data_IF_088059906531
#
_entry.id   IF_088059906531
#
_cell.length_a   1.000
_cell.length_b   1.000
_cell.length_c   1.000
_cell.angle_alpha   90.00
_cell.angle_beta   90.00
_cell.angle_gamma   90.00
#
_symmetry.space_group_name_H-M   'P 1'
#
loop_
_entity.id
_entity.type
_entity.pdbx_description
1 polymer ?
#
# COMPACT_ATOMS: atom_id res chain seq x y z
N UNK A 1 9.59 -11.22 90.91
CA UNK A 1 8.59 -11.66 89.86
C UNK A 1 8.22 -10.52 89.00
N UNK A 2 9.17 -9.97 88.01
CA UNK A 2 9.22 -8.90 86.71
C UNK A 2 8.46 -9.45 86.02
N UNK A 3 6.91 -9.17 85.38
CA UNK A 3 5.88 -9.09 84.12
C UNK A 3 7.06 -8.23 83.51
N UNK A 4 7.00 -9.06 82.12
CA UNK A 4 7.48 -7.94 80.68
C UNK A 4 6.22 -7.72 80.07
N UNK A 5 6.22 -6.48 79.54
CA UNK A 5 4.76 -6.56 78.43
C UNK A 5 5.68 -6.14 77.42
N UNK A 6 5.04 -6.92 76.42
CA UNK A 6 5.23 -7.14 75.11
C UNK A 6 4.36 -6.19 74.13
N UNK A 7 4.62 -4.77 74.09
CA UNK A 7 4.14 -3.70 72.90
C UNK A 7 3.88 -4.37 71.08
N UNK A 8 3.21 -4.91 70.75
CA UNK A 8 3.04 -5.33 69.77
C UNK A 8 2.93 -4.40 68.70
N UNK A 9 3.87 -3.86 67.64
CA UNK A 9 3.98 -2.34 66.53
C UNK A 9 2.90 -3.56 65.68
N UNK A 10 1.99 -2.91 65.07
CA UNK A 10 1.17 -3.08 63.96
C UNK A 10 1.85 -2.37 62.71
N UNK A 11 2.22 -2.87 61.84
CA UNK A 11 2.65 -2.25 60.52
C UNK A 11 1.56 -2.27 59.81
N UNK A 12 0.88 -1.11 60.08
CA UNK A 12 0.21 -1.21 58.62
C UNK A 12 0.92 -0.54 57.36
N UNK A 13 0.94 -2.04 56.41
CA UNK A 13 1.44 -1.58 55.16
C UNK A 13 0.55 -0.99 54.12
N UNK A 14 0.92 0.16 53.45
CA UNK A 14 0.38 0.94 52.82
C UNK A 14 1.33 0.66 51.43
N UNK A 15 0.25 -0.33 50.71
CA UNK A 15 0.00 -0.88 49.49
C UNK A 15 0.65 0.36 48.60
N UNK A 16 1.42 0.80 47.41
CA UNK A 16 1.41 1.76 46.88
C UNK A 16 0.24 1.21 45.47
N UNK A 17 -0.56 2.60 45.57
CA UNK A 17 -1.17 2.45 44.69
C UNK A 17 -0.26 3.01 43.46
N UNK A 18 -0.60 2.03 42.34
CA UNK A 18 -0.13 2.26 40.86
C UNK A 18 -1.01 3.19 40.53
N UNK A 19 -0.75 4.62 40.45
CA UNK A 19 -1.13 5.75 39.84
C UNK A 19 -1.41 4.92 38.67
N UNK A 20 -2.77 4.67 38.30
CA UNK A 20 -2.91 4.23 36.51
C UNK A 20 -2.54 5.82 35.68
N UNK A 21 -1.65 5.64 34.35
CA UNK A 21 -1.92 6.61 34.12
C UNK A 21 -2.88 7.39 33.32
N UNK A 22 -3.14 8.46 33.52
CA UNK A 22 -4.85 9.33 32.82
C UNK A 22 -4.68 9.01 31.08
N UNK A 23 -5.99 8.47 31.00
CA UNK A 23 -5.63 8.06 29.75
C UNK A 23 -5.30 9.54 28.46
N UNK A 24 -5.03 9.41 27.18
CA UNK A 24 -4.37 10.53 26.55
C UNK A 24 -5.90 11.32 26.07
N UNK A 25 -5.93 12.82 25.49
CA UNK A 25 -6.68 13.05 25.11
C UNK A 25 -6.75 12.59 23.39
N UNK A 26 -8.30 12.38 23.03
CA UNK A 26 -8.69 11.93 21.68
C UNK A 26 -7.59 13.06 20.50
N UNK A 27 -7.15 14.76 21.15
CA UNK A 27 -6.87 15.35 20.20
C UNK A 27 -5.40 15.08 19.80
N UNK A 28 -4.84 14.47 20.97
CA UNK A 28 -3.31 14.00 21.42
C UNK A 28 -2.68 13.10 20.33
N UNK A 29 -3.87 12.39 20.48
CA UNK A 29 -4.00 10.50 19.29
C UNK A 29 -4.51 11.45 18.35
N UNK A 30 -5.47 12.26 18.01
CA UNK A 30 -5.00 13.12 16.27
C UNK A 30 -4.05 13.75 15.84
N UNK A 31 -3.29 14.36 16.90
CA UNK A 31 -2.00 14.87 16.41
C UNK A 31 -1.04 14.00 16.30
N UNK A 32 -0.86 12.55 17.15
CA UNK A 32 0.17 11.76 16.29
C UNK A 32 0.01 10.98 15.35
N UNK A 33 -1.35 10.84 15.12
CA UNK A 33 -1.85 10.10 13.83
C UNK A 33 -1.53 11.04 12.24
N UNK A 34 -1.71 12.20 12.95
CA UNK A 34 -1.30 13.41 11.42
C UNK A 34 -0.17 13.68 11.32
N UNK A 35 0.82 13.20 12.74
CA UNK A 35 2.43 13.25 12.93
C UNK A 35 3.29 12.23 11.92
N UNK A 36 2.74 10.59 12.43
CA UNK A 36 3.28 9.38 11.64
C UNK A 36 3.08 9.75 10.01
N UNK A 37 1.78 10.33 10.05
CA UNK A 37 1.09 10.31 8.19
C UNK A 37 2.28 11.13 7.59
N UNK A 38 2.45 12.29 7.95
CA UNK A 38 3.29 13.30 7.18
C UNK A 38 4.60 12.86 7.97
N UNK A 39 5.40 12.19 8.70
CA UNK A 39 6.86 11.32 8.28
C UNK A 39 6.25 10.21 7.47
N UNK A 40 5.84 9.46 7.07
CA UNK A 40 5.66 8.24 6.28
C UNK A 40 5.86 8.98 5.22
N UNK A 41 4.96 9.78 5.00
CA UNK A 41 4.51 10.78 3.14
C UNK A 41 6.31 11.62 2.57
N UNK A 42 6.81 11.98 3.61
CA UNK A 42 8.06 12.11 3.59
C UNK A 42 8.91 10.94 3.28
N UNK A 43 9.17 10.05 3.76
CA UNK A 43 10.04 9.04 3.66
C UNK A 43 9.44 8.56 2.05
N UNK A 44 8.36 8.71 1.77
CA UNK A 44 7.71 8.24 0.61
C UNK A 44 8.81 9.05 -0.46
N UNK A 45 8.56 10.14 -0.29
CA UNK A 45 8.94 11.23 -1.24
C UNK A 45 10.69 10.74 -1.73
N UNK A 46 10.99 10.83 0.21
CA UNK A 46 12.86 10.43 0.00
C UNK A 46 13.22 9.27 -1.06
N UNK A 47 12.41 8.16 -0.47
CA UNK A 47 12.66 7.00 -1.15
C UNK A 47 12.12 7.50 -3.09
N UNK A 48 11.52 7.91 -3.24
CA UNK A 48 10.94 7.68 -4.58
C UNK A 48 12.39 8.88 -5.23
N UNK A 49 12.77 9.95 -4.76
CA UNK A 49 13.76 10.66 -5.28
C UNK A 49 14.71 9.77 -5.59
N UNK A 50 15.37 8.99 -4.32
CA UNK A 50 16.19 7.96 -4.88
C UNK A 50 15.78 6.75 -5.77
N UNK A 51 14.68 6.42 -6.21
CA UNK A 51 14.18 5.85 -7.66
C UNK A 51 14.04 6.61 -8.60
N UNK A 52 14.26 8.16 -8.65
CA UNK A 52 14.72 9.22 -9.62
C UNK A 52 15.96 9.06 -10.16
N UNK A 53 16.70 9.29 -9.09
CA UNK A 53 17.99 9.06 -9.20
C UNK A 53 19.03 7.98 -9.54
N UNK A 54 18.19 6.62 -9.45
CA UNK A 54 18.68 5.14 -10.06
C UNK A 54 18.07 5.42 -11.33
N UNK A 55 16.83 5.93 -11.68
CA UNK A 55 15.99 5.75 -13.44
C UNK A 55 17.03 6.44 -14.07
N UNK A 56 17.41 7.98 -13.93
CA UNK A 56 18.49 8.83 -14.39
C UNK A 56 19.70 8.42 -15.01
N UNK A 57 20.32 7.31 -14.16
CA UNK A 57 21.49 6.48 -14.06
C UNK A 57 21.45 5.12 -15.02
N UNK A 58 20.51 4.82 -14.89
CA UNK A 58 19.78 3.67 -15.62
C UNK A 58 19.51 4.36 -17.50
N UNK A 59 18.92 5.56 -17.81
CA UNK A 59 18.70 6.13 -18.41
C UNK A 59 20.01 6.72 -18.97
N UNK A 60 20.80 7.36 -18.56
CA UNK A 60 22.04 7.90 -19.02
C UNK A 60 23.51 6.82 -19.28
N UNK A 61 23.13 5.81 -18.32
CA UNK A 61 24.11 4.25 -19.05
C UNK A 61 23.49 3.04 -18.97
N UNK A 62 22.60 3.11 -19.70
CA UNK A 62 21.99 1.79 -19.80
C UNK A 62 22.59 0.38 -19.94
N UNK A 63 22.55 -0.26 -18.91
CA UNK A 63 23.18 -1.80 -18.51
C UNK A 63 22.20 -2.60 -17.48
N UNK A 64 22.66 -3.86 -17.46
CA UNK A 64 21.79 -4.82 -16.12
C UNK A 64 22.10 -4.14 -14.76
N UNK A 65 23.15 -3.89 -14.60
CA UNK A 65 23.71 -3.45 -13.34
C UNK A 65 22.54 -1.66 -12.76
N UNK A 66 22.42 -1.17 -13.86
CA UNK A 66 21.80 0.28 -13.68
C UNK A 66 20.24 -0.28 -13.54
N UNK A 67 19.57 -1.08 -14.56
CA UNK A 67 18.58 -1.17 -14.28
C UNK A 67 18.42 -2.44 -12.65
N UNK A 68 19.09 -3.01 -13.01
CA UNK A 68 18.73 -3.62 -11.50
C UNK A 68 19.00 -2.63 -10.19
N UNK A 69 19.29 -1.65 -10.45
CA UNK A 69 19.55 -0.79 -9.12
C UNK A 69 18.28 0.41 -9.22
N UNK A 70 17.62 0.46 -10.50
CA UNK A 70 16.24 1.18 -10.57
C UNK A 70 15.27 0.33 -9.87
N UNK A 71 15.27 -1.04 -10.06
CA UNK A 71 14.28 -2.00 -9.46
C UNK A 71 14.27 -2.06 -7.85
N UNK A 72 15.15 -1.73 -7.77
CA UNK A 72 15.83 -2.17 -6.62
C UNK A 72 15.40 -0.96 -5.48
N UNK A 73 15.45 0.39 -6.42
CA UNK A 73 14.96 1.80 -5.81
C UNK A 73 13.94 1.84 -5.79
N UNK A 74 13.11 1.14 -6.67
CA UNK A 74 11.40 0.90 -6.64
C UNK A 74 10.84 0.36 -5.22
N UNK A 75 11.34 -1.27 -5.51
CA UNK A 75 11.08 -1.95 -4.23
C UNK A 75 11.55 -1.14 -2.84
N UNK A 76 12.40 -0.43 -2.68
CA UNK A 76 12.48 0.23 -1.68
C UNK A 76 11.27 1.45 -1.52
N UNK A 77 11.11 2.49 -2.66
CA UNK A 77 10.18 3.54 -2.52
C UNK A 77 8.89 2.51 -1.89
N UNK A 78 8.34 1.49 -2.27
CA UNK A 78 7.15 0.65 -2.10
C UNK A 78 7.06 0.65 -0.37
N UNK A 79 8.10 0.48 0.46
CA UNK A 79 8.61 0.65 1.99
C UNK A 79 7.91 1.21 2.89
N UNK A 80 8.20 2.44 2.67
CA UNK A 80 7.28 3.62 3.52
C UNK A 80 6.04 4.37 2.65
N UNK A 81 5.78 3.53 1.06
CA UNK A 81 4.21 4.50 0.76
C UNK A 81 3.65 3.03 1.09
N UNK A 82 3.51 2.20 1.16
CA UNK A 82 2.32 0.90 1.26
C UNK A 82 2.17 1.30 2.75
N UNK A 83 2.97 1.57 3.97
CA UNK A 83 2.58 1.44 5.02
C UNK A 83 1.71 3.39 4.83
N UNK A 84 1.53 3.88 3.95
CA UNK A 84 0.46 5.43 3.89
C UNK A 84 -0.87 4.93 3.70
N UNK A 85 -1.63 3.32 3.08
CA UNK A 85 -2.46 3.14 2.59
C UNK A 85 -3.67 3.29 3.62
N UNK A 86 -3.50 2.69 5.13
CA UNK A 86 -3.74 2.93 6.27
C UNK A 86 -4.76 4.54 6.09
N UNK A 87 -3.92 5.46 5.79
CA UNK A 87 -4.66 6.89 6.00
C UNK A 87 -5.92 7.36 4.99
N UNK A 88 -5.96 6.44 3.95
CA UNK A 88 -6.77 6.27 2.42
C UNK A 88 -8.11 6.51 2.67
N UNK A 89 -8.49 5.28 3.53
CA UNK A 89 -10.06 4.96 3.80
C UNK A 89 -10.25 6.60 5.20
N UNK A 90 -11.73 7.00 4.71
CA UNK A 90 -11.97 7.82 5.30
C UNK A 90 -11.28 9.28 6.02
N UNK A 91 -10.67 9.51 4.94
CA UNK A 91 -10.06 11.06 3.94
C UNK A 91 -10.27 11.04 2.92
N UNK A 92 -11.43 11.57 2.55
CA UNK A 92 -11.36 12.02 0.58
C UNK A 92 -10.55 12.90 -0.29
N UNK A 93 -9.53 13.47 0.90
CA UNK A 93 -8.13 13.96 0.10
C UNK A 93 -7.78 12.70 -0.45
N UNK A 94 -7.28 12.13 0.49
CA UNK A 94 -6.34 10.84 0.58
C UNK A 94 -6.59 10.08 -0.21
N UNK A 95 -7.89 9.68 -0.22
CA UNK A 95 -8.25 8.25 -1.09
C UNK A 95 -8.64 8.95 -2.60
N UNK A 96 -9.00 10.31 -2.62
CA UNK A 96 -8.89 10.51 -4.34
C UNK A 96 -7.77 10.87 -4.77
N UNK A 97 -6.94 11.61 -3.65
CA UNK A 97 -5.48 11.02 -4.64
C UNK A 97 -4.96 9.94 -4.76
N UNK A 98 -4.86 8.87 -3.74
CA UNK A 98 -4.12 7.66 -3.89
C UNK A 98 -4.27 7.51 -5.53
N UNK A 99 -5.18 7.48 -6.34
CA UNK A 99 -5.01 6.77 -7.39
C UNK A 99 -4.62 7.38 -8.51
N UNK A 100 -3.49 8.31 -8.34
CA UNK A 100 -3.02 9.24 -9.07
C UNK A 100 -1.15 8.57 -8.89
N UNK A 101 -0.82 7.78 -7.95
CA UNK A 101 0.49 7.42 -7.38
C UNK A 101 0.23 5.33 -7.37
N UNK A 102 -1.03 4.94 -7.13
CA UNK A 102 -0.64 3.78 -6.79
C UNK A 102 -2.27 3.23 -7.26
N UNK A 103 -3.24 3.00 -8.21
CA UNK A 103 -4.08 2.94 -9.74
C UNK A 103 -3.69 1.43 -9.96
N UNK A 104 -4.18 0.64 -9.39
CA UNK A 104 -4.65 -0.88 -9.95
C UNK A 104 -5.92 -1.41 -10.26
N UNK A 105 -5.86 -2.56 -11.14
CA UNK A 105 -4.96 -3.16 -11.95
C UNK A 105 -4.45 -2.43 -13.36
N UNK A 106 -3.45 -2.89 -13.97
CA UNK A 106 -2.45 -1.94 -15.18
C UNK A 106 -2.84 -2.72 -16.10
N UNK A 107 -3.41 -1.95 -17.59
CA UNK A 107 -3.75 -2.62 -18.74
C UNK A 107 -2.01 -2.02 -19.52
N UNK A 108 -1.64 -2.68 -20.01
CA UNK A 108 0.09 -2.65 -20.43
C UNK A 108 0.35 -2.25 -21.43
N UNK A 109 -0.53 -2.99 -22.22
CA UNK A 109 -0.60 -2.30 -23.74
C UNK A 109 -1.23 -1.16 -24.06
N UNK A 110 -1.87 -0.09 -23.43
CA UNK A 110 -1.47 0.98 -23.05
C UNK A 110 -0.44 1.81 -23.68
N UNK A 111 0.43 1.86 -22.41
CA UNK A 111 2.01 1.84 -22.29
C UNK A 111 2.79 1.59 -23.18
N UNK A 112 2.63 0.65 -23.49
CA UNK A 112 4.29 -0.15 -24.06
C UNK A 112 3.65 -1.48 -24.75
N UNK A 113 4.81 -2.33 -25.66
CA UNK A 113 4.78 -3.36 -26.37
C UNK A 113 4.19 -4.72 -25.21
N UNK A 114 3.52 -5.13 -25.68
CA UNK A 114 2.97 -6.85 -24.74
C UNK A 114 3.00 -8.12 -25.71
N UNK A 115 3.87 -9.27 -25.16
CA UNK A 115 3.08 -10.62 -25.89
C UNK A 115 1.68 -10.67 -26.45
N UNK A 116 1.00 -10.64 -27.48
CA UNK A 116 0.31 -10.78 -27.70
C UNK A 116 -0.29 -11.84 -27.68
N UNK A 117 0.33 -12.76 -27.61
CA UNK A 117 0.04 -14.42 -27.91
C UNK A 117 -0.70 -14.55 -26.66
N UNK A 118 -0.23 -14.32 -25.35
CA UNK A 118 -0.91 -14.45 -24.06
C UNK A 118 -1.89 -12.76 -23.77
N UNK A 119 -1.10 -11.73 -24.01
CA UNK A 119 -2.19 -10.75 -23.62
C UNK A 119 -3.54 -10.53 -24.72
N UNK A 120 -3.32 -10.68 -25.82
CA UNK A 120 -4.20 -10.28 -26.71
C UNK A 120 -4.15 -9.44 -27.54
N UNK A 121 -4.67 -9.07 -28.32
CA UNK A 121 -4.90 -8.00 -29.46
C UNK A 121 -5.87 -7.01 -29.05
N UNK A 122 -7.17 -7.14 -28.54
CA UNK A 122 -8.42 -6.24 -28.11
C UNK A 122 -8.66 -6.94 -27.19
N UNK A 123 -9.48 -5.74 -26.29
CA UNK A 123 -10.36 -6.45 -25.03
C UNK A 123 -11.73 -5.84 -25.72
N UNK A 124 -13.11 -6.12 -25.17
CA UNK A 124 -14.11 -5.55 -25.40
C UNK A 124 -14.15 -4.14 -24.44
N UNK A 125 -14.31 -4.61 -23.71
CA UNK A 125 -13.89 -3.59 -22.06
C UNK A 125 -13.04 -2.31 -22.17
N UNK A 126 -11.98 -2.68 -22.93
CA UNK A 126 -11.07 -1.24 -23.34
C UNK A 126 -10.64 -1.30 -24.48
N UNK A 127 -11.18 0.02 -25.37
CA UNK A 127 -10.59 0.03 -26.55
C UNK A 127 -9.16 0.57 -26.72
N UNK A 128 -8.52 1.43 -25.71
CA UNK A 128 -7.15 1.43 -25.73
C UNK A 128 -6.14 0.51 -25.30
N UNK A 129 -6.79 -0.69 -24.70
CA UNK A 129 -6.31 -1.88 -24.36
C UNK A 129 -4.63 -2.11 -25.19
N UNK A 130 -4.81 -1.84 -26.48
CA UNK A 130 -3.24 -2.02 -27.33
C UNK A 130 -2.71 -1.13 -27.21
N UNK A 131 -3.10 0.65 -27.23
CA UNK A 131 -3.15 1.85 -28.15
C UNK A 131 -1.56 2.02 -28.04
N UNK A 132 -0.50 1.18 -27.37
CA UNK A 132 1.17 1.41 -26.97
C UNK A 132 1.62 2.86 -27.11
N UNK A 133 0.79 3.74 -26.07
CA UNK A 133 1.69 5.52 -26.42
C UNK A 133 3.35 5.27 -26.74
N UNK A 134 4.28 4.55 -26.40
CA UNK A 134 5.51 4.25 -26.61
C UNK A 134 5.57 4.83 -28.01
N UNK A 135 5.29 3.54 -28.30
CA UNK A 135 5.33 3.64 -30.17
C UNK A 135 4.41 4.23 -31.33
N UNK A 136 3.57 4.77 -30.65
CA UNK A 136 2.33 5.84 -31.60
C UNK A 136 2.56 7.00 -30.77
N UNK A 137 2.89 8.13 -31.38
CA UNK A 137 2.76 9.35 -31.29
C UNK A 137 1.31 10.18 -31.63
N UNK A 138 0.69 9.16 -31.88
CA UNK A 138 -0.88 9.90 -32.60
C UNK A 138 -1.76 8.94 -32.43
N UNK A 139 -2.53 8.95 -31.24
CA UNK A 139 -3.69 7.95 -30.20
C UNK A 139 -4.88 8.42 -31.21
N UNK A 140 -5.94 7.53 -31.43
CA UNK A 140 -7.06 7.71 -31.68
C UNK A 140 -8.07 7.38 -30.19
N UNK A 141 -8.30 8.40 -29.88
CA UNK A 141 -9.07 8.36 -29.20
C UNK A 141 -10.63 8.55 -29.18
N UNK A 142 -11.27 7.67 -29.49
CA UNK A 142 -12.76 7.30 -29.70
C UNK A 142 -12.88 8.24 -30.94
N UNK A 143 -13.68 9.52 -30.68
CA UNK A 143 -13.50 9.97 -32.12
C UNK A 143 -12.47 11.73 -32.35
N UNK A 144 -11.82 11.22 -31.37
CA UNK A 144 -10.27 12.50 -31.23
C UNK A 144 -9.24 12.18 -31.81
N UNK A 145 -7.81 12.46 -31.87
CA UNK A 145 -6.47 12.67 -31.56
C UNK A 145 -6.21 13.08 -31.09
N UNK A 146 -5.32 12.28 -30.19
CA UNK A 146 -3.78 12.81 -29.41
C UNK A 146 -2.91 12.95 -30.28
N UNK A 147 -2.04 13.87 -30.20
CA UNK A 147 -0.97 13.82 -30.57
C UNK A 147 0.44 14.09 -29.29
N UNK A 148 0.90 13.17 -29.68
CA UNK A 148 2.08 12.47 -28.35
C UNK A 148 3.58 12.57 -29.07
N UNK A 149 3.82 13.57 -30.00
CA UNK A 149 5.07 13.70 -30.13
C UNK A 149 6.19 13.79 -29.48
N UNK A 150 6.10 14.02 -27.87
CA UNK A 150 6.98 13.70 -26.79
C UNK A 150 5.81 13.41 -26.17
N UNK A 151 6.42 12.31 -25.31
CA UNK A 151 5.74 12.00 -24.02
C UNK A 151 6.29 12.69 -22.80
N UNK A 152 5.07 13.32 -22.28
CA UNK A 152 5.19 14.27 -20.81
C UNK A 152 3.84 14.37 -19.86
N UNK A 153 4.39 14.76 -18.63
CA UNK A 153 3.33 14.87 -17.33
C UNK A 153 1.87 15.23 -17.78
N UNK A 154 1.72 15.82 -18.73
CA UNK A 154 0.48 16.34 -19.49
C UNK A 154 -0.53 15.38 -20.20
N UNK A 155 0.79 14.43 -21.21
CA UNK A 155 0.13 13.13 -21.55
C UNK A 155 -0.28 11.97 -20.99
N UNK A 156 0.60 11.52 -20.07
CA UNK A 156 0.71 10.57 -19.40
C UNK A 156 -0.86 10.66 -18.37
N UNK A 157 -1.05 12.02 -17.73
CA UNK A 157 -1.96 12.18 -16.97
C UNK A 157 -3.44 12.18 -17.85
N UNK A 158 -3.63 12.71 -19.26
CA UNK A 158 -4.49 12.87 -20.08
C UNK A 158 -4.87 11.17 -20.14
N UNK A 159 -3.95 10.19 -20.19
CA UNK A 159 -4.40 9.11 -20.82
C UNK A 159 -4.57 8.39 -19.28
N UNK A 160 -4.60 8.15 -17.95
CA UNK A 160 -4.89 8.07 -16.72
C UNK A 160 -6.35 7.79 -16.69
N UNK A 161 -7.00 6.63 -16.18
CA UNK A 161 -8.47 6.17 -16.37
C UNK A 161 -8.98 6.65 -17.49
N UNK A 162 -8.21 6.91 -18.58
CA UNK A 162 -9.24 7.48 -20.02
C UNK A 162 -10.78 6.75 -20.10
N UNK A 163 -11.21 7.46 -20.61
CA UNK A 163 -13.11 7.37 -20.58
C UNK A 163 -13.70 6.24 -19.67
N UNK A 164 -13.21 6.81 -18.39
CA UNK A 164 -13.30 5.92 -17.13
C UNK A 164 -13.40 4.65 -17.22
N UNK A 165 -12.48 4.25 -17.79
CA UNK A 165 -11.48 2.68 -17.64
C UNK A 165 -10.39 2.73 -16.44
N UNK A 166 -10.83 1.69 -15.37
CA UNK A 166 -9.95 2.11 -14.34
C UNK A 166 -8.70 1.43 -14.23
N UNK A 167 -8.51 0.37 -15.58
CA UNK A 167 -7.35 -0.23 -15.85
C UNK A 167 -6.26 0.37 -16.43
N UNK A 168 -6.66 1.99 -17.44
CA UNK A 168 -6.15 2.73 -18.27
C UNK A 168 -4.91 3.47 -17.13
N UNK A 169 -4.56 2.70 -16.39
CA UNK A 169 -3.44 3.60 -15.38
C UNK A 169 -1.98 3.15 -16.18
N UNK A 170 -1.90 4.91 -16.46
CA UNK A 170 -0.42 5.69 -17.20
C UNK A 170 0.39 6.09 -15.51
N UNK A 171 0.41 6.27 -14.80
CA UNK A 171 0.91 7.27 -13.73
C UNK A 171 1.28 5.99 -12.39
N UNK A 172 1.73 6.71 -11.68
CA UNK A 172 2.34 6.06 -10.45
C UNK A 172 3.04 5.28 -10.67
N UNK A 173 3.57 4.25 -9.08
CA UNK A 173 4.53 3.17 -9.28
C UNK A 173 4.06 1.89 -10.06
N UNK A 174 2.86 1.49 -10.49
CA UNK A 174 2.72 0.16 -11.42
C UNK A 174 3.18 0.39 -12.53
N UNK A 175 2.88 2.08 -13.29
CA UNK A 175 3.10 1.87 -14.28
C UNK A 175 4.72 2.43 -14.57
N UNK A 176 5.44 2.86 -13.85
CA UNK A 176 7.23 2.60 -13.66
C UNK A 176 7.22 1.38 -12.99
N UNK A 177 6.88 0.15 -12.63
CA UNK A 177 6.97 -1.22 -12.22
C UNK A 177 7.20 -2.25 -13.61
N UNK A 178 6.01 -1.63 -14.05
CA UNK A 178 5.80 -2.08 -15.90
C UNK A 178 6.64 -1.80 -16.45
N UNK A 179 7.23 -0.44 -16.86
CA UNK A 179 8.17 0.38 -17.07
C UNK A 179 9.60 -0.32 -16.82
N UNK A 180 9.84 -0.76 -15.84
CA UNK A 180 11.26 -1.56 -15.08
C UNK A 180 11.44 -2.83 -15.49
N UNK A 181 9.85 -3.90 -15.56
CA UNK A 181 10.15 -5.30 -15.65
C UNK A 181 9.53 -5.57 -16.61
N UNK A 182 8.50 -5.11 -17.57
CA UNK A 182 8.10 -5.76 -18.59
C UNK A 182 6.57 -6.60 -18.27
N UNK A 183 6.09 -7.09 -18.78
CA UNK A 183 5.04 -8.57 -18.32
C UNK A 183 6.06 -9.22 -17.72
N UNK A 184 5.22 -10.03 -16.60
CA UNK A 184 5.61 -11.15 -16.03
C UNK A 184 5.11 -12.44 -17.14
N UNK A 185 5.29 -13.20 -18.18
CA UNK A 185 5.02 -14.13 -18.68
C UNK A 185 5.06 -15.73 -18.27
N UNK A 186 5.22 -15.59 -16.65
CA UNK A 186 5.51 -16.88 -15.96
C UNK A 186 4.21 -17.51 -15.28
N UNK A 187 3.03 -16.64 -15.67
CA UNK A 187 2.24 -16.54 -14.73
C UNK A 187 2.44 -16.91 -13.42
N UNK A 188 1.72 -18.31 -12.58
CA UNK A 188 2.12 -18.79 -11.42
C UNK A 188 3.33 -19.58 -11.40
N UNK A 189 4.31 -19.06 -12.45
CA UNK A 189 5.54 -19.94 -12.20
C UNK A 189 6.75 -18.88 -11.64
N UNK A 190 7.34 -19.72 -11.55
CA UNK A 190 8.80 -18.18 -10.85
C UNK A 190 9.39 -17.99 -12.00
N UNK A 191 9.40 -16.31 -11.35
CA UNK A 191 10.27 -15.17 -11.90
C UNK A 191 9.21 -13.88 -12.24
N UNK A 192 9.78 -12.88 -11.69
CA UNK A 192 9.24 -11.45 -12.33
C UNK A 192 8.96 -11.21 -13.37
N UNK A 193 8.90 -10.28 -14.25
CA UNK A 193 9.17 -9.51 -15.74
C UNK A 193 10.13 -9.60 -15.92
N UNK A 194 11.15 -9.71 -17.19
CA UNK A 194 12.32 -9.81 -17.52
C UNK A 194 12.73 -8.61 -19.16
N UNK A 195 12.08 -7.48 -19.00
CA UNK A 195 12.71 -6.36 -19.88
C UNK A 195 14.25 -6.24 -19.29
N UNK A 196 14.84 -6.34 -20.78
CA UNK A 196 16.02 -6.08 -21.14
C UNK A 196 16.47 -4.77 -20.63
N UNK A 197 17.89 -4.62 -20.46
CA UNK A 197 18.04 -3.10 -20.14
C UNK A 197 18.51 -2.73 -21.57
N UNK A 198 18.83 -3.49 -22.40
CA UNK A 198 18.75 -2.46 -24.03
C UNK A 198 17.22 -1.93 -24.66
N UNK A 199 16.40 -2.21 -23.77
CA UNK A 199 15.22 -1.03 -24.07
C UNK A 199 15.21 0.22 -23.59
N UNK A 200 16.28 0.23 -22.88
CA UNK A 200 16.90 1.65 -22.54
C UNK A 200 17.62 2.17 -23.51
N UNK A 201 18.64 1.39 -24.21
CA UNK A 201 19.31 1.77 -24.80
C UNK A 201 19.69 2.22 -26.24
N UNK A 202 19.70 3.58 -26.22
CA UNK A 202 19.77 4.18 -27.80
C UNK A 202 20.47 3.63 -29.06
N UNK A 203 21.58 2.43 -28.75
CA UNK A 203 22.91 2.64 -29.08
C UNK A 203 22.50 0.53 -29.49
N UNK A 204 22.03 0.49 -28.87
CA UNK A 204 21.44 -0.85 -29.13
C UNK A 204 20.08 -1.56 -28.46
N UNK A 205 18.71 -0.75 -29.45
CA UNK A 205 17.55 -1.16 -29.03
C UNK A 205 17.19 -2.11 -29.41
N UNK A 206 16.67 -3.10 -28.67
CA UNK A 206 15.93 -4.35 -28.64
C UNK A 206 14.43 -4.44 -29.20
N UNK A 207 13.65 -3.49 -28.96
CA UNK A 207 12.31 -3.73 -28.92
C UNK A 207 11.76 -2.73 -29.63
N UNK A 208 12.84 -1.52 -29.79
CA UNK A 208 12.29 -0.22 -30.48
C UNK A 208 11.92 0.70 -29.30
N UNK A 209 11.92 1.79 -30.25
CA UNK A 209 11.25 3.52 -29.33
C UNK A 209 11.84 3.23 -27.45
N UNK A 210 13.15 2.71 -27.71
CA UNK A 210 14.25 3.22 -26.65
C UNK A 210 14.12 4.54 -26.03
N UNK A 211 14.08 5.51 -26.79
CA UNK A 211 14.61 7.09 -25.97
C UNK A 211 12.97 7.44 -25.91
N UNK A 212 11.79 6.73 -26.32
CA UNK A 212 10.57 7.52 -26.13
C UNK A 212 9.95 6.31 -24.52
N UNK A 213 10.56 5.48 -24.37
CA UNK A 213 10.51 4.36 -23.51
C UNK A 213 11.09 5.35 -22.26
N UNK A 214 12.44 5.54 -22.58
CA UNK A 214 13.13 6.35 -21.07
C UNK A 214 12.54 7.83 -21.37
N UNK A 215 11.91 8.64 -21.79
CA UNK A 215 11.42 9.71 -21.77
C UNK A 215 10.14 9.00 -20.97
N UNK A 216 9.08 8.20 -20.92
CA UNK A 216 8.10 7.56 -20.09
C UNK A 216 8.66 7.48 -18.91
N UNK A 217 9.78 6.67 -18.67
CA UNK A 217 9.73 5.88 -16.96
C UNK A 217 10.49 7.35 -16.66
N UNK A 218 11.09 8.29 -16.99
CA UNK A 218 11.40 9.85 -16.28
C UNK A 218 10.44 10.77 -16.33
N UNK A 219 9.29 10.93 -16.83
CA UNK A 219 8.26 11.59 -16.85
C UNK A 219 7.39 11.07 -15.51
N UNK A 220 7.24 9.66 -15.51
CA UNK A 220 6.41 8.97 -14.60
C UNK A 220 6.78 9.11 -13.43
N UNK A 221 8.09 8.64 -13.15
CA UNK A 221 9.18 9.25 -11.89
C UNK A 221 9.32 10.63 -11.31
N UNK A 222 9.19 11.59 -11.90
CA UNK A 222 8.96 13.02 -12.01
C UNK A 222 7.61 13.21 -11.77
N UNK A 223 6.78 12.96 -12.03
CA UNK A 223 5.09 13.43 -11.59
C UNK A 223 5.47 12.08 -10.43
N UNK A 224 5.63 11.32 -10.19
CA UNK A 224 5.51 10.35 -8.39
C UNK A 224 5.91 11.46 -7.52
N UNK A 225 6.97 12.12 -7.63
CA UNK A 225 7.18 12.87 -7.14
C UNK A 225 6.54 14.21 -6.35
N UNK A 226 6.14 14.53 -7.84
CA UNK A 226 4.93 15.91 -7.72
C UNK A 226 3.95 15.64 -6.73
N UNK A 227 3.34 14.18 -7.01
CA UNK A 227 2.20 13.92 -6.36
C UNK A 227 2.62 13.54 -4.77
N UNK A 228 3.59 13.47 -4.70
CA UNK A 228 4.12 13.13 -3.49
C UNK A 228 4.45 14.25 -2.72
N UNK A 229 5.09 15.00 -3.25
CA UNK A 229 5.18 16.54 -2.82
C UNK A 229 3.77 17.68 -2.26
N UNK A 230 2.59 16.94 -3.14
CA UNK A 230 1.90 17.49 -2.82
C UNK A 230 0.66 16.86 -1.79
N UNK A 231 1.19 15.60 -1.53
CA UNK A 231 0.76 14.60 -0.31
C UNK A 231 1.74 15.01 1.30
N UNK A 232 3.07 15.26 1.09
CA UNK A 232 3.70 15.48 2.26
C UNK A 232 3.20 17.18 2.61
N UNK A 233 2.38 17.98 1.64
CA UNK A 233 1.87 19.49 1.95
C UNK A 233 0.39 19.11 2.60
N UNK A 234 -0.44 18.32 2.49
CA UNK A 234 -1.64 17.83 2.69
C UNK A 234 -1.10 17.81 4.36
N UNK A 235 -0.36 16.96 4.41
CA UNK A 235 -0.59 16.33 5.60
C UNK A 235 0.78 16.90 7.14
N UNK A 236 1.48 18.04 6.42
CA UNK A 236 2.00 19.47 7.12
C UNK A 236 1.05 20.15 8.08
N UNK A 237 1.34 20.72 8.57
CA UNK A 237 1.36 21.33 9.72
C UNK A 237 0.16 22.30 8.74
N UNK A 238 -1.43 22.71 8.91
CA UNK A 238 -2.17 23.77 8.57
C UNK A 238 -2.47 22.51 6.64
N UNK A 239 -1.96 21.74 6.26
CA UNK A 239 -2.73 20.77 5.31
C UNK A 239 -3.79 20.34 5.47
N UNK A 240 -3.78 20.25 4.08
CA UNK A 240 -5.51 20.06 4.07
C UNK A 240 -6.14 18.28 4.72
N UNK A 241 -5.20 17.14 4.77
CA UNK A 241 -5.62 16.25 4.75
C UNK A 241 -5.58 16.44 6.55
N UNK A 242 -4.65 16.43 7.06
CA UNK A 242 -4.39 17.03 8.61
C UNK A 242 -5.29 17.85 9.18
N UNK A 243 -5.70 19.16 8.30
CA UNK A 243 -7.50 19.54 8.83
C UNK A 243 -8.42 18.86 9.09
N UNK A 244 -8.24 18.05 7.78
CA UNK A 244 -9.96 17.33 7.77
C UNK A 244 -10.13 16.28 9.22
N UNK A 245 -9.01 15.85 9.56
CA UNK A 245 -8.82 15.23 10.59
C UNK A 245 -8.78 15.82 11.78
N UNK A 246 -8.74 16.69 12.16
CA UNK A 246 -8.60 17.74 13.08
C UNK A 246 -9.63 18.63 13.62
N UNK A 247 -10.42 18.88 12.41
CA UNK A 247 -11.37 19.43 12.10
C UNK A 247 -12.56 19.16 12.52
N UNK A 248 -12.87 17.44 12.17
CA UNK A 248 -13.94 16.21 12.63
C UNK A 248 -13.93 16.45 13.83
N UNK A 249 -13.27 16.99 14.90
CA UNK A 249 -12.95 16.65 16.19
C UNK A 249 -13.03 15.30 16.59
N UNK A 250 -12.93 15.40 18.01
CA UNK A 250 -12.62 14.14 18.83
C UNK A 250 -13.29 12.94 18.49
N UNK A 251 -15.09 12.42 18.07
CA UNK A 251 -14.80 11.49 17.43
C UNK A 251 -14.83 11.43 16.33
N UNK A 252 -15.08 12.58 15.32
CA UNK A 252 -14.75 12.68 13.55
C UNK A 252 -13.80 12.00 13.31
N UNK A 253 -12.65 12.45 13.89
CA UNK A 253 -11.58 12.61 13.35
C UNK A 253 -11.01 10.52 14.10
N UNK A 254 -11.32 10.22 15.11
CA UNK A 254 -10.93 9.08 15.76
C UNK A 254 -12.04 7.95 14.64
N UNK A 255 -12.68 8.17 14.52
CA UNK A 255 -14.13 7.23 13.36
C UNK A 255 -13.04 7.43 11.81
N UNK A 256 -12.48 8.39 11.10
CA UNK A 256 -11.72 8.60 10.70
C UNK A 256 -10.46 7.51 10.13
N UNK A 257 -9.53 7.20 11.36
CA UNK A 257 -8.60 6.37 11.59
C UNK A 257 -8.97 5.39 11.50
N UNK A 258 -10.20 4.71 12.56
CA UNK A 258 -10.42 3.38 12.44
C UNK A 258 -11.70 3.06 10.97
N UNK A 259 -11.81 3.63 10.44
CA UNK A 259 -12.57 3.71 9.14
C UNK A 259 -10.96 3.42 8.37
N UNK A 260 -10.06 3.84 8.40
CA UNK A 260 -9.02 3.41 7.48
C UNK A 260 -8.12 2.27 8.14
N UNK A 261 -7.93 2.02 8.99
CA UNK A 261 -7.54 0.46 9.60
C UNK A 261 -8.73 -0.53 9.45
N UNK A 262 -9.53 -0.18 9.46
CA UNK A 262 -11.15 -1.05 8.86
C UNK A 262 -10.84 -1.60 7.43
N UNK A 263 -11.16 -0.46 6.60
CA UNK A 263 -11.36 -0.62 4.96
C UNK A 263 -10.16 -1.34 4.02
N UNK A 264 -9.00 -0.52 5.33
CA UNK A 264 -7.87 -1.70 4.65
C UNK A 264 -7.41 -3.21 4.95
N UNK A 265 -8.24 -2.90 6.15
CA UNK A 265 -7.91 -4.46 6.58
C UNK A 265 -8.61 -4.99 6.46
N UNK A 266 -10.08 -4.99 5.83
CA UNK A 266 -11.33 -6.08 5.56
C UNK A 266 -11.45 -6.02 3.75
N UNK A 267 -11.84 -5.04 3.55
CA UNK A 267 -12.22 -4.57 1.73
C UNK A 267 -11.08 -4.85 1.08
N UNK A 268 -10.23 -3.96 1.34
CA UNK A 268 -9.41 -3.64 0.08
C UNK A 268 -7.86 -5.17 0.70
N UNK A 269 -7.48 -5.01 1.36
CA UNK A 269 -6.23 -5.81 1.76
C UNK A 269 -6.74 -7.23 1.79
N UNK A 270 -7.81 -7.86 2.84
CA UNK A 270 -7.72 -9.22 2.53
C UNK A 270 -9.09 -9.00 1.47
N UNK A 271 -9.77 -8.72 0.90
CA UNK A 271 -10.90 -8.51 -0.21
C UNK A 271 -10.18 -8.70 -1.16
N UNK A 272 -10.08 -7.25 -1.61
CA UNK A 272 -9.59 -7.25 -2.91
C UNK A 272 -7.96 -7.65 -3.85
N UNK A 273 -7.17 -7.41 -2.82
CA UNK A 273 -5.39 -7.74 -2.86
C UNK A 273 -5.37 -9.19 -2.42
N UNK A 274 -5.81 -9.80 -1.47
CA UNK A 274 -5.94 -11.21 -1.14
C UNK A 274 -6.77 -12.24 -1.70
N UNK A 275 -8.19 -11.95 -1.33
CA UNK A 275 -9.22 -12.98 -1.35
C UNK A 275 -9.09 -13.21 -2.83
N UNK A 276 -9.45 -12.18 -3.74
CA UNK A 276 -9.35 -12.27 -5.29
C UNK A 276 -8.58 -12.53 -5.68
N UNK A 277 -7.66 -12.77 -5.86
CA UNK A 277 -6.28 -13.74 -6.14
C UNK A 277 -6.64 -14.70 -5.87
N UNK A 278 -6.54 -15.35 -4.98
CA UNK A 278 -6.48 -16.65 -4.22
C UNK A 278 -7.95 -17.49 -4.53
N UNK A 279 -9.11 -16.60 -4.54
CA UNK A 279 -10.47 -17.21 -5.47
C UNK A 279 -9.68 -18.04 -6.98
N UNK A 280 -9.38 -17.12 -7.89
CA UNK A 280 -9.39 -17.04 -9.33
C UNK A 280 -7.84 -18.00 -9.10
N UNK A 281 -7.28 -18.09 -8.82
CA UNK A 281 -5.41 -18.51 -8.98
C UNK A 281 -4.97 -17.46 -9.92
N UNK A 282 -5.29 -16.06 -10.31
CA UNK A 282 -4.87 -15.26 -11.42
C UNK A 282 -3.81 -14.62 -11.23
N UNK A 283 -2.93 -14.64 -11.45
CA UNK A 283 -1.16 -13.58 -11.11
C UNK A 283 -1.67 -12.59 -11.31
N UNK A 284 -2.61 -11.79 -12.45
CA UNK A 284 -2.61 -10.65 -13.12
C UNK A 284 -4.02 -9.94 -11.70
N UNK A 285 -4.90 -10.82 -10.78
CA UNK A 285 -4.76 -10.01 -9.61
C UNK A 285 -3.68 -9.51 -8.82
N UNK A 286 -2.75 -9.92 -8.71
CA UNK A 286 -1.25 -9.63 -7.43
C UNK A 286 -1.48 -8.04 -7.86
N UNK A 287 -1.51 -7.22 -6.62
CA UNK A 287 -0.61 -5.93 -6.38
C UNK A 287 0.58 -5.15 -7.24
N UNK A 288 1.58 -6.23 -7.06
CA UNK A 288 2.79 -5.61 -7.50
C UNK A 288 3.29 -6.76 -8.51
N UNK A 289 2.61 -7.63 -9.51
CA UNK A 289 2.54 -8.50 -10.18
C UNK A 289 3.68 -8.44 -11.62
N UNK A 290 4.16 -7.15 -11.87
CA UNK A 290 5.53 -7.04 -12.65
C UNK A 290 6.69 -7.52 -11.94
N UNK A 291 7.21 -7.63 -10.87
CA UNK A 291 8.15 -7.24 -9.87
C UNK A 291 8.04 -8.64 -8.97
N UNK A 292 6.73 -9.67 -8.64
CA UNK A 292 7.06 -10.00 -7.79
C UNK A 292 6.97 -9.95 -6.34
N UNK A 293 6.46 -8.41 -6.49
CA UNK A 293 6.61 -7.97 -4.66
C UNK A 293 5.62 -7.69 -3.78
N UNK A 294 4.74 -8.06 -4.48
CA UNK A 294 2.90 -8.05 -3.73
C UNK A 294 3.59 -8.82 -2.31
N UNK A 295 3.50 -9.57 -1.88
CA UNK A 295 4.37 -10.19 -0.71
C UNK A 295 4.63 -8.76 0.45
N UNK A 296 5.56 -8.20 0.06
CA UNK A 296 5.57 -7.06 0.51
C UNK A 296 5.01 -6.01 0.58
N UNK A 297 4.23 -5.56 -0.49
CA UNK A 297 3.31 -4.69 -0.08
C UNK A 297 2.39 -5.03 0.54
N UNK A 298 1.70 -6.20 0.99
CA UNK A 298 0.79 -6.72 1.42
C UNK A 298 1.33 -6.56 3.38
N UNK A 299 2.79 -7.09 3.29
CA UNK A 299 3.16 -6.70 4.49
C UNK A 299 3.29 -5.44 4.92
N UNK A 300 3.70 -4.40 4.43
CA UNK A 300 3.66 -2.81 4.81
C UNK A 300 2.21 -2.29 4.97
N UNK A 301 1.10 -2.91 3.96
CA UNK A 301 -0.04 -2.34 4.12
C UNK A 301 -0.49 -2.82 5.66
N UNK A 302 -0.09 -4.16 6.33
CA UNK A 302 -0.64 -4.34 7.10
C UNK A 302 0.48 -3.97 8.72
N UNK A 303 1.60 -3.85 8.35
CA UNK A 303 2.68 -2.90 9.11
C UNK A 303 1.72 -0.89 9.65
N UNK A 304 1.58 -0.31 7.86
CA UNK A 304 0.57 0.74 8.20
C UNK A 304 -0.41 0.61 9.06
N UNK A 305 -1.36 -0.25 9.36
CA UNK A 305 -2.91 -0.46 10.18
C UNK A 305 -2.20 -0.56 11.67
N UNK A 306 -1.16 -1.62 11.90
CA UNK A 306 0.01 -1.45 13.22
C UNK A 306 0.24 -0.28 13.81
N UNK A 307 0.70 0.12 12.99
CA UNK A 307 1.46 1.48 13.07
C UNK A 307 0.74 2.42 13.74
N UNK A 308 -0.33 3.06 13.24
CA UNK A 308 -1.68 3.90 13.08
C UNK A 308 -2.07 2.89 14.53
N UNK A 309 -2.38 1.95 15.17
CA UNK A 309 -2.91 2.11 16.28
C UNK A 309 -1.96 1.83 17.60
N UNK A 310 -0.85 1.64 17.14
CA UNK A 310 0.10 1.88 18.27
C UNK A 310 0.57 3.31 18.56
N UNK A 311 0.34 4.45 17.46
CA UNK A 311 1.05 5.99 17.09
C UNK A 311 2.35 5.53 17.20
N UNK A 312 2.85 4.85 16.61
CA UNK A 312 4.12 4.82 16.34
C UNK A 312 4.85 4.12 14.86
N UNK A 313 5.83 4.98 13.77
CA UNK A 313 6.31 4.49 13.00
C UNK A 313 7.74 4.97 12.94
N UNK A 314 8.46 4.04 12.48
CA UNK A 314 10.04 3.84 12.22
C UNK A 314 10.15 4.75 10.73
N UNK A 315 11.30 5.41 10.57
CA UNK A 315 11.75 6.37 9.32
C UNK A 315 12.46 5.75 8.57
N UNK A 316 12.27 5.38 7.37
CA UNK A 316 13.89 5.39 6.59
C UNK A 316 15.65 5.55 6.73
N UNK A 317 15.49 6.62 7.81
CA UNK A 317 16.73 6.64 8.30
C UNK A 317 16.95 6.07 10.00
N UNK A 318 16.23 5.32 10.47
CA UNK A 318 15.94 4.59 11.45
C UNK A 318 15.05 5.44 12.88
N UNK A 319 15.08 6.72 12.89
CA UNK A 319 14.55 7.83 14.08
C UNK A 319 12.84 6.78 13.79
N UNK A 320 12.27 7.34 14.94
CA UNK A 320 11.01 6.85 15.17
C UNK A 320 9.98 8.67 15.51
N UNK A 321 9.09 8.07 15.10
CA UNK A 321 7.84 8.96 15.54
C UNK A 321 6.66 8.69 16.52
N UNK A 322 6.67 8.65 17.33
CA UNK A 322 5.58 7.92 18.38
C UNK A 322 5.28 9.03 19.20
N UNK A 323 3.90 8.92 19.77
CA UNK A 323 3.12 9.44 21.07
C UNK A 323 1.93 9.10 20.99
N UNK A 324 0.91 9.66 21.89
CA UNK A 324 -0.60 8.99 22.74
C UNK A 324 -1.27 8.19 20.91
N UNK A 325 -1.48 7.36 21.74
CA UNK A 325 -2.00 6.22 20.54
C UNK A 325 -3.95 5.86 20.52
N UNK A 326 -4.02 5.21 19.39
CA UNK A 326 -5.79 4.64 19.32
C UNK A 326 -5.58 3.45 20.69
N UNK A 327 -4.19 2.96 20.76
CA UNK A 327 -4.27 2.09 22.04
C UNK A 327 -4.50 2.18 23.25
N UNK A 328 -3.54 3.43 23.68
CA UNK A 328 -3.69 4.04 24.57
C UNK A 328 -5.58 4.40 25.08
N UNK A 329 -6.16 4.85 24.07
CA UNK A 329 -7.51 5.09 24.33
C UNK A 329 -8.38 3.49 24.46
N UNK A 330 -8.27 2.93 23.64
CA UNK A 330 -8.45 2.13 23.98
C UNK A 330 -8.40 1.15 24.83
N UNK A 331 -7.05 1.13 25.72
CA UNK A 331 -6.80 0.26 26.87
C UNK A 331 -7.23 0.91 27.82
N UNK A 332 -7.33 2.60 27.80
CA UNK A 332 -8.21 3.37 28.92
C UNK A 332 -9.36 2.50 29.33
N UNK A 333 -10.23 2.11 27.74
CA UNK A 333 -11.64 1.96 28.12
C UNK A 333 -11.67 0.94 28.68
N UNK A 334 -11.12 -0.21 27.48
CA UNK A 334 -11.20 -1.89 27.98
C UNK A 334 -10.09 -2.46 27.52
N UNK A 335 -9.15 -2.20 28.88
CA UNK A 335 -7.35 -3.16 28.59
C UNK A 335 -7.77 -4.33 27.99
N UNK A 336 -8.74 -5.18 28.06
CA UNK A 336 -8.55 -6.54 27.88
C UNK A 336 -9.03 -6.48 26.35
N UNK A 337 -9.60 -5.70 25.52
CA UNK A 337 -9.84 -5.38 24.11
C UNK A 337 -8.76 -5.16 23.29
N UNK A 338 -7.67 -3.81 24.46
CA UNK A 338 -6.76 -3.15 23.99
C UNK A 338 -5.78 -4.66 23.39
N UNK A 339 -5.63 -5.80 24.69
CA UNK A 339 -4.81 -6.58 24.67
C UNK A 339 -5.30 -7.52 23.13
N UNK A 340 -6.61 -7.70 22.56
CA UNK A 340 -7.16 -8.61 22.09
C UNK A 340 -6.89 -8.04 20.32
N UNK A 341 -7.02 -6.45 20.43
CA UNK A 341 -6.39 -5.79 19.22
C UNK A 341 -5.18 -6.02 18.89
N UNK A 342 -4.41 -5.58 19.70
CA UNK A 342 -2.75 -5.95 19.54
C UNK A 342 -2.66 -7.22 19.56
N UNK A 343 -2.73 -8.45 20.49
CA UNK A 343 -2.57 -9.74 19.48
C UNK A 343 -3.34 -10.07 18.04
N UNK A 344 -4.59 -9.61 17.73
CA UNK A 344 -4.67 -10.02 16.10
C UNK A 344 -3.47 -9.16 15.45
N UNK A 345 -3.43 -8.07 15.37
CA UNK A 345 -2.81 -6.94 14.73
C UNK A 345 -1.06 -7.54 14.86
N UNK A 346 -0.36 -8.29 15.49
CA UNK A 346 0.53 -9.11 16.25
C UNK A 346 0.08 -10.20 15.01
N UNK A 347 -0.71 -10.65 15.35
CA UNK A 347 -0.47 -12.43 14.60
C UNK A 347 -1.14 -12.14 12.94
N UNK A 348 -1.66 -11.07 12.32
CA UNK A 348 -1.49 -10.45 10.92
C UNK A 348 -0.13 -10.66 10.96
N UNK A 349 0.74 -9.43 11.12
CA UNK A 349 2.15 -9.50 10.82
C UNK A 349 2.74 -10.81 10.85
N UNK A 350 2.58 -11.84 12.22
CA UNK A 350 3.38 -13.19 11.92
C UNK A 350 3.04 -13.74 10.35
N UNK A 351 1.60 -13.67 10.32
CA UNK A 351 1.20 -14.45 9.00
C UNK A 351 1.90 -13.73 7.88
N UNK A 352 1.75 -12.25 7.34
CA UNK A 352 2.46 -11.39 6.69
C UNK A 352 4.08 -11.97 6.54
N UNK A 353 4.36 -12.23 7.52
CA UNK A 353 6.03 -12.77 7.37
C UNK A 353 6.23 -13.73 7.24
N UNK A 354 5.06 -14.70 7.33
CA UNK A 354 5.40 -16.52 6.96
C UNK A 354 5.35 -16.29 5.37
N UNK A 355 4.46 -15.48 5.17
CA UNK A 355 4.06 -14.78 3.46
C UNK A 355 5.58 -14.88 2.86
N UNK A 356 6.18 -13.68 2.78
CA UNK A 356 7.29 -12.81 2.84
C UNK A 356 8.63 -13.70 2.72
N UNK A 357 8.73 -14.70 3.78
CA UNK A 357 9.86 -15.33 4.01
C UNK A 357 9.61 -16.85 2.80
N UNK A 358 8.60 -17.20 3.12
CA UNK A 358 8.37 -18.40 1.87
C UNK A 358 8.73 -17.40 0.44
N UNK A 359 8.39 -16.28 -0.44
CA UNK A 359 8.89 -15.68 -1.38
C UNK A 359 10.07 -15.31 -1.52
N UNK A 360 10.78 -14.84 -0.51
CA UNK A 360 11.77 -14.43 -0.08
C UNK A 360 12.94 -16.22 -0.45
N UNK A 361 12.22 -17.36 0.18
CA UNK A 361 12.73 -18.55 -0.29
C UNK A 361 12.45 -19.19 -1.89
N UNK A 362 12.02 -18.60 -2.44
CA UNK A 362 11.60 -18.38 -3.94
C UNK A 362 10.22 -19.03 -4.04
N UNK A 363 9.12 -18.70 -3.10
CA UNK A 363 8.35 -19.15 -3.58
C UNK A 363 7.17 -17.89 -3.45
N UNK A 364 7.48 -16.67 -4.77
CA UNK A 364 6.36 -15.52 -5.01
C UNK A 364 5.45 -15.58 -4.80
N UNK A 365 4.35 -14.37 -4.44
CA UNK A 365 3.09 -14.63 -4.13
C UNK A 365 1.82 -15.17 -5.36
N UNK A 366 2.34 -15.19 -6.71
CA UNK A 366 1.56 -15.61 -7.76
C UNK A 366 2.18 -17.11 -7.44
N UNK A 367 2.98 -17.60 -7.19
CA UNK A 367 3.60 -19.30 -6.76
C UNK A 367 2.07 -19.67 -5.70
N UNK A 368 2.22 -18.52 -4.26
CA UNK A 368 1.69 -19.34 -3.20
C UNK A 368 -0.41 -19.11 -3.49
N UNK A 369 -0.48 -18.09 -4.72
CA UNK A 369 -1.91 -18.42 -4.74
C UNK A 369 -2.07 -19.43 -6.00
N UNK A 370 -1.16 -19.98 -6.63
CA UNK A 370 -1.33 -20.83 -7.88
C UNK A 370 -2.50 -21.96 -7.79
N UNK A 371 -2.78 -22.58 -8.85
CA UNK A 371 -4.13 -23.66 -8.69
C UNK A 371 -3.24 -24.62 -8.53
N UNK A 372 -3.61 -25.60 -7.63
CA UNK A 372 -2.96 -26.39 -6.88
C UNK A 372 -1.67 -26.61 -5.85
N UNK A 373 -1.44 -25.22 -5.57
CA UNK A 373 -0.44 -24.99 -4.11
C UNK A 373 -1.16 -24.69 -2.88
N UNK A 374 -1.45 -26.49 -2.48
CA UNK A 374 -2.14 -26.25 -1.48
C UNK A 374 -1.64 -25.84 -0.30
N UNK A 375 0.10 -25.78 -0.12
CA UNK A 375 0.80 -25.18 1.12
C UNK A 375 0.61 -23.72 0.82
N UNK A 376 0.99 -22.49 -0.18
CA UNK A 376 1.00 -21.27 -0.42
C UNK A 376 -0.61 -21.20 -0.49
N UNK A 377 -1.66 -22.04 -0.86
CA UNK A 377 -3.00 -20.95 -0.98
C UNK A 377 -3.06 -21.54 0.66
N UNK A 378 -2.92 -22.00 1.52
CA UNK A 378 -3.28 -22.38 3.33
C UNK A 378 -2.40 -21.62 3.71
N UNK A 379 -1.20 -20.46 3.27
CA UNK A 379 -0.22 -19.48 3.84
C UNK A 379 -1.33 -18.11 3.28
N UNK A 380 -1.50 -18.26 2.21
CA UNK A 380 -2.73 -16.90 1.87
C UNK A 380 -3.97 -16.61 2.16
N UNK A 381 -4.19 -17.83 2.98
CA UNK A 381 -6.00 -17.95 3.54
C UNK A 381 -5.57 -17.87 4.82
N UNK A 382 -4.41 -18.25 5.45
CA UNK A 382 -4.06 -17.71 6.93
C UNK A 382 -3.86 -16.23 7.10
N UNK A 383 -3.46 -15.71 6.52
CA UNK A 383 -3.05 -14.33 6.62
C UNK A 383 -4.36 -13.20 6.07
N UNK A 384 -5.17 -13.91 5.07
CA UNK A 384 -6.75 -13.35 5.13
C UNK A 384 -7.36 -13.27 6.16
N UNK A 385 -7.43 -15.00 6.78
CA UNK A 385 -7.78 -14.85 8.15
C UNK A 385 -7.75 -14.44 9.46
N UNK A 386 -6.52 -13.83 9.52
CA UNK A 386 -5.81 -13.03 10.47
C UNK A 386 -6.35 -11.41 10.37
N UNK A 387 -6.23 -10.87 8.90
CA UNK A 387 -6.96 -9.45 8.85
C UNK A 387 -8.53 -9.79 9.15
N UNK A 388 -9.46 -10.84 8.97
CA UNK A 388 -10.43 -10.90 9.49
C UNK A 388 -10.79 -10.88 10.71
N UNK A 389 -9.74 -11.57 11.27
CA UNK A 389 -9.49 -11.51 13.09
C UNK A 389 -9.68 -10.03 13.52
N UNK A 390 -8.60 -9.16 13.14
CA UNK A 390 -8.34 -7.90 13.47
C UNK A 390 -9.27 -7.44 13.05
N UNK A 391 -10.08 -7.08 12.00
CA UNK A 391 -11.22 -6.16 11.73
C UNK A 391 -11.89 -6.51 12.87
N UNK A 392 -12.68 -7.47 13.22
CA UNK A 392 -13.62 -7.69 14.10
C UNK A 392 -13.10 -6.86 15.67
N UNK A 393 -11.94 -7.26 16.09
CA UNK A 393 -11.11 -6.27 17.11
C UNK A 393 -11.16 -4.90 17.02
N UNK A 394 -11.37 -4.23 15.71
CA UNK A 394 -11.27 -2.81 15.66
C UNK A 394 -12.58 -2.61 15.62
N UNK A 395 -13.65 -3.50 14.97
CA UNK A 395 -14.80 -2.89 15.08
C UNK A 395 -15.52 -2.80 16.83
N UNK A 396 -15.09 -3.76 18.04
CA UNK A 396 -15.47 -3.92 18.99
C UNK A 396 -14.80 -2.06 19.78
N UNK A 397 -13.53 -2.30 19.28
CA UNK A 397 -13.01 -0.65 19.69
C UNK A 397 -13.62 0.02 19.32
N UNK A 398 -13.96 0.46 18.02
CA UNK A 398 -15.03 1.39 17.22
C UNK A 398 -16.41 1.90 18.29
N UNK A 399 -16.94 0.35 18.98
CA UNK A 399 -17.95 -0.14 20.09
C UNK A 399 -18.04 0.65 21.32
N UNK A 400 -16.42 0.28 21.81
CA UNK A 400 -15.88 0.43 23.08
C UNK A 400 -15.45 1.91 23.11
N UNK A 401 -15.51 3.04 22.26
CA UNK A 401 -14.77 4.09 22.09
C UNK A 401 -16.17 5.16 22.03
N UNK A 402 -17.63 4.48 22.05
CA UNK A 402 -18.74 4.68 21.27
C UNK A 402 -19.16 5.94 20.12
N UNK A 403 -18.15 5.32 19.08
CA UNK A 403 -18.19 5.80 18.15
C UNK A 403 -19.39 5.03 16.83
N UNK A 404 -20.33 6.00 16.72
CA UNK A 404 -21.41 5.49 15.99
C UNK A 404 -21.45 6.29 14.34
N UNK A 405 -22.16 5.37 13.66
CA UNK A 405 -22.07 5.43 12.04
C UNK A 405 -20.70 5.33 11.17
N UNK A 406 -19.54 4.60 11.94
CA UNK A 406 -18.78 3.86 11.15
C UNK A 406 -18.97 2.70 10.21
N UNK A 407 -18.59 3.03 9.00
CA UNK A 407 -18.59 2.09 7.62
C UNK A 407 -17.71 1.56 6.92
N UNK A 408 -16.88 0.32 7.10
CA UNK A 408 -15.54 -0.19 6.75
C UNK A 408 -16.29 -0.47 5.62
N UNK A 409 -15.36 -0.70 4.13
CA UNK A 409 -15.82 -1.19 3.12
C UNK A 409 -15.69 -2.53 3.02
N UNK A 410 -16.75 -3.10 2.50
CA UNK A 410 -16.63 -4.43 2.01
C UNK A 410 -15.83 -5.17 1.11
N UNK A 411 -15.84 -6.11 0.45
CA UNK A 411 -15.76 -6.84 -0.97
C UNK A 411 -16.62 -8.07 -1.67
N UNK A 412 -16.60 -7.93 -2.64
CA UNK A 412 -17.51 -8.92 -3.17
C UNK A 412 -16.94 -10.42 -3.18
N UNK A 413 -15.38 -10.46 -2.87
CA UNK A 413 -14.24 -11.45 -2.65
C UNK A 413 -15.28 -12.16 -1.60
N UNK A 414 -15.29 -11.62 -0.39
CA UNK A 414 -15.73 -12.09 0.76
C UNK A 414 -17.09 -11.89 1.13
N UNK A 415 -17.90 -11.16 1.03
CA UNK A 415 -19.00 -10.73 1.21
C UNK A 415 -19.89 -11.56 0.23
N UNK A 416 -19.38 -11.82 -0.64
CA UNK A 416 -20.46 -12.62 -1.88
C UNK A 416 -19.78 -13.36 -3.37
N UNK A 417 -18.55 -14.41 -3.03
CA UNK A 417 -17.46 -14.98 -3.33
C UNK A 417 -17.93 -15.25 -4.54
N UNK A 418 -19.12 -15.66 -4.79
CA UNK A 418 -19.67 -16.51 -5.98
C UNK A 418 -20.48 -15.17 -7.42
N UNK A 419 -19.95 -14.09 -6.86
CA UNK A 419 -20.34 -13.10 -7.35
C UNK A 419 -18.88 -13.10 -8.95
N UNK A 420 -17.68 -13.26 -7.85
CA UNK A 420 -16.26 -13.12 -9.17
C UNK A 420 -16.46 -14.05 -9.95
N UNK A 421 -17.41 -15.25 -9.73
CA UNK A 421 -16.85 -16.22 -10.89
C UNK A 421 -18.30 -15.54 -12.51
N UNK A 422 -19.26 -14.44 -12.25
CA UNK A 422 -20.23 -14.26 -13.23
C UNK A 422 -19.71 -13.37 -13.84
#
# INVERSE_FOLDING_TARGET
MKRWMIAGVLALGVAPLSAQAAAPSAEAVLTTYADIAHAAYEDSLITAKQLESAVDALIASPSEETLDKAKQAWKAARVPYQQTEAYRFGNPIVDEWEGKVNAWPLDEGLIDYVDTGSYGKSSDDNPYYTANVIANPSLKLGGSTLETPKITTAVIQELHELDAVEANVTTGYHAIEFLLWGQDLNGTGPGAGARPYTDFDPKNCTNGNCDRRAAYLEVATELLIADLEEMVANWAEGGAARAAVMEAGDKGGLAMILTGMGSLSYGELAGERMKLGLLLHDPEEEHDCFSDNTHWSHYYDALGVKNVYEGRYERVDGSVVEGPSVSDLVAATDAELDKALSGALNDTMAKMTDMADAAEAGEAYDQQIGEGNESGNARVDAAITALLVQTREIERAVAALGLDNLSIEGSDSLDNPAAVFQ
#
